data_IF_574137100103
#
_entry.id   IF_574137100103
#
_cell.length_a   1.000
_cell.length_b   1.000
_cell.length_c   1.000
_cell.angle_alpha   90.00
_cell.angle_beta   90.00
_cell.angle_gamma   90.00
#
_symmetry.space_group_name_H-M   'P 1'
#
loop_
_entity.id
_entity.type
_entity.pdbx_description
1 polymer ?
#
# COMPACT_ATOMS: atom_id res chain seq x y z
N UNK A 1 -29.39 -27.17 36.46
CA UNK A 1 -28.77 -25.97 37.09
C UNK A 1 -29.48 -25.06 38.05
N UNK A 2 -29.72 -24.22 38.96
CA UNK A 2 -30.72 -23.54 39.71
C UNK A 2 -30.57 -22.08 39.65
N UNK A 3 -31.86 -21.86 39.08
CA UNK A 3 -32.31 -19.80 39.35
C UNK A 3 -32.12 -19.73 40.12
N UNK A 4 -31.52 -18.78 40.50
CA UNK A 4 -32.16 -17.61 41.85
C UNK A 4 -32.81 -16.54 40.93
N UNK A 5 -33.36 -16.12 42.48
CA UNK A 5 -34.54 -15.71 42.14
C UNK A 5 -34.39 -14.28 43.56
N UNK A 6 -35.13 -12.82 42.87
CA UNK A 6 -35.76 -11.57 43.69
C UNK A 6 -34.41 -10.97 44.15
N UNK A 7 -34.12 -9.64 44.24
CA UNK A 7 -35.32 -8.57 44.93
C UNK A 7 -34.85 -7.60 44.09
N UNK A 8 -35.78 -6.57 42.91
CA UNK A 8 -37.25 -5.75 43.24
C UNK A 8 -36.91 -4.21 44.22
N UNK A 9 -36.43 -2.85 43.51
CA UNK A 9 -36.77 -2.08 43.97
C UNK A 9 -37.81 -1.02 43.04
N UNK A 10 -39.01 -0.88 43.37
CA UNK A 10 -39.87 -0.13 42.60
C UNK A 10 -39.73 1.10 43.31
N UNK A 11 -39.47 2.06 42.83
CA UNK A 11 -39.85 3.69 43.23
C UNK A 11 -40.81 4.52 41.83
N UNK A 12 -41.89 4.61 42.08
CA UNK A 12 -42.97 5.40 41.47
C UNK A 12 -42.67 6.90 41.78
N UNK A 13 -42.48 7.47 40.76
CA UNK A 13 -42.69 9.16 40.91
C UNK A 13 -43.21 9.71 39.63
N UNK A 14 -44.72 9.35 39.77
CA UNK A 14 -45.49 10.30 38.91
C UNK A 14 -45.14 11.58 38.25
N UNK A 15 -45.10 12.50 36.89
CA UNK A 15 -45.55 12.24 36.04
C UNK A 15 -45.85 13.64 35.58
N UNK A 16 -45.28 14.32 34.09
CA UNK A 16 -45.51 15.11 33.40
C UNK A 16 -44.49 14.99 32.21
N UNK A 17 -45.12 14.63 31.49
CA UNK A 17 -46.19 15.58 30.22
C UNK A 17 -45.44 16.57 29.68
N UNK A 18 -44.35 15.91 28.87
CA UNK A 18 -44.12 16.35 27.13
C UNK A 18 -44.02 15.39 26.24
N UNK A 19 -44.94 14.97 25.23
CA UNK A 19 -44.57 14.03 24.12
C UNK A 19 -43.15 15.57 23.27
N UNK A 20 -42.35 15.22 23.41
CA UNK A 20 -41.78 15.64 21.83
C UNK A 20 -41.57 14.21 21.11
N UNK A 21 -42.59 14.10 20.20
CA UNK A 21 -42.03 12.95 19.04
C UNK A 21 -41.96 13.45 17.78
N UNK A 22 -40.65 13.09 17.15
CA UNK A 22 -39.68 13.87 15.93
C UNK A 22 -38.37 13.92 16.53
N UNK A 23 -38.13 12.37 15.65
CA UNK A 23 -37.59 12.05 14.57
C UNK A 23 -36.20 13.00 14.74
N UNK A 24 -34.89 12.61 14.85
CA UNK A 24 -33.69 11.91 14.44
C UNK A 24 -34.05 12.19 12.89
N UNK A 25 -34.07 13.39 12.27
CA UNK A 25 -33.22 13.39 10.96
C UNK A 25 -31.96 13.27 10.53
N UNK A 26 -31.40 12.33 9.91
CA UNK A 26 -29.94 11.91 9.28
C UNK A 26 -30.28 13.31 8.15
N UNK A 27 -30.38 15.08 8.65
CA UNK A 27 -30.45 15.26 7.15
C UNK A 27 -28.82 15.27 6.13
N UNK A 28 -29.05 13.93 4.90
CA UNK A 28 -28.44 14.00 4.20
C UNK A 28 -28.59 15.54 3.63
N UNK A 29 -27.51 16.20 3.56
CA UNK A 29 -27.80 17.75 2.66
C UNK A 29 -27.65 17.31 1.27
N UNK A 30 -28.86 16.40 0.70
CA UNK A 30 -29.32 15.82 -0.55
C UNK A 30 -29.17 17.44 -1.79
N UNK A 31 -28.09 18.70 -1.50
CA UNK A 31 -28.49 19.40 -2.38
C UNK A 31 -28.01 19.19 -3.90
N UNK A 32 -29.34 18.82 -4.55
CA UNK A 32 -29.40 19.29 -6.18
C UNK A 32 -28.51 20.46 -6.53
N UNK A 33 -27.69 20.54 -6.93
CA UNK A 33 -26.44 21.36 -7.14
C UNK A 33 -25.99 21.53 -9.10
N UNK A 34 -26.38 22.11 -9.36
CA UNK A 34 -25.58 22.21 -11.09
C UNK A 34 -25.07 20.41 -11.27
N UNK A 35 -26.11 19.48 -11.50
CA UNK A 35 -26.17 18.87 -12.46
C UNK A 35 -25.10 17.61 -11.71
N UNK A 36 -24.89 17.47 -10.11
CA UNK A 36 -24.44 16.58 -9.40
C UNK A 36 -25.71 16.17 -8.60
N UNK A 37 -25.62 15.17 -7.76
CA UNK A 37 -25.56 14.68 -6.31
C UNK A 37 -24.77 14.11 -5.60
N UNK A 38 -24.94 14.43 -4.50
CA UNK A 38 -23.59 14.36 -3.51
C UNK A 38 -24.07 13.85 -1.95
N UNK A 39 -23.77 12.29 -1.35
CA UNK A 39 -23.98 12.04 -0.42
C UNK A 39 -21.94 11.97 0.14
N UNK A 40 -22.21 12.19 1.68
CA UNK A 40 -21.15 12.39 2.16
C UNK A 40 -20.89 11.45 3.78
N UNK A 41 -19.73 10.52 3.90
CA UNK A 41 -19.69 9.89 5.17
C UNK A 41 -18.13 9.83 5.52
N UNK A 42 -18.27 10.21 7.33
CA UNK A 42 -16.56 10.46 7.78
C UNK A 42 -16.08 8.82 7.64
N UNK A 43 -14.79 9.05 7.05
CA UNK A 43 -14.50 7.56 6.84
C UNK A 43 -13.79 6.76 7.84
N UNK A 44 -12.41 7.17 8.46
CA UNK A 44 -11.58 6.96 9.27
C UNK A 44 -10.70 8.44 10.29
N UNK A 45 -10.46 7.70 11.38
CA UNK A 45 -9.52 8.63 11.94
C UNK A 45 -7.98 7.42 12.61
N UNK A 46 -6.65 8.00 11.85
CA UNK A 46 -5.27 7.70 11.92
C UNK A 46 -4.79 8.46 12.65
N UNK A 47 -4.29 7.93 13.37
CA UNK A 47 -2.93 8.27 14.18
C UNK A 47 -1.24 8.05 14.00
N UNK A 48 -1.12 6.80 13.05
CA UNK A 48 0.17 7.09 12.10
C UNK A 48 -0.03 7.68 11.02
N UNK A 49 1.39 8.46 10.76
CA UNK A 49 1.49 9.65 9.68
C UNK A 49 1.42 8.88 8.09
N UNK A 50 0.39 9.38 7.35
CA UNK A 50 -0.15 8.95 6.33
C UNK A 50 1.32 9.65 5.12
N UNK A 51 1.76 8.84 3.74
CA UNK A 51 2.60 9.19 3.02
C UNK A 51 2.45 10.93 2.36
N UNK A 52 1.11 11.02 2.68
CA UNK A 52 0.98 12.38 2.12
C UNK A 52 1.45 13.41 2.67
N UNK A 53 1.15 13.29 3.92
CA UNK A 53 1.96 14.38 4.54
C UNK A 53 2.99 14.33 5.11
N UNK A 54 3.79 15.12 4.02
CA UNK A 54 5.06 15.49 3.40
C UNK A 54 5.54 17.06 3.38
N UNK A 55 6.13 17.72 3.68
CA UNK A 55 6.37 18.96 2.89
C UNK A 55 5.07 19.96 3.91
N UNK A 56 4.63 20.04 4.89
CA UNK A 56 3.80 20.49 5.66
C UNK A 56 2.42 20.67 4.73
N UNK A 57 1.89 19.83 3.52
CA UNK A 57 0.38 19.48 3.71
C UNK A 57 -0.21 19.57 3.80
N UNK A 58 -1.72 20.32 3.97
CA UNK A 58 -2.82 20.49 4.31
C UNK A 58 -3.52 19.08 4.63
N UNK A 59 -3.59 18.21 3.51
CA UNK A 59 -4.32 17.59 3.13
C UNK A 59 -4.45 16.47 1.62
N UNK A 60 -5.36 15.91 1.34
CA UNK A 60 -4.78 14.90 0.07
C UNK A 60 -6.06 14.38 -0.22
N UNK A 61 -6.39 14.48 -1.92
CA UNK A 61 -7.52 14.22 -2.12
C UNK A 61 -7.02 13.32 -3.08
N UNK A 62 -8.31 11.77 -3.23
CA UNK A 62 -7.97 11.37 -4.17
C UNK A 62 -9.60 10.80 -4.87
N UNK A 63 -9.27 10.93 -6.04
CA UNK A 63 -10.37 10.21 -7.25
C UNK A 63 -10.23 9.55 -7.20
N UNK A 64 -11.41 8.47 -7.18
CA UNK A 64 -11.73 6.82 -7.76
C UNK A 64 -12.67 6.52 -8.70
N UNK A 65 -12.27 6.16 -9.56
CA UNK A 65 -13.17 6.22 -10.67
C UNK A 65 -13.47 4.84 -11.81
N UNK A 66 -12.82 3.50 -10.93
CA UNK A 66 -13.27 2.21 -10.74
C UNK A 66 -13.23 1.29 -9.49
N UNK A 67 -13.47 0.33 -9.93
CA UNK A 67 -13.77 -0.98 -8.80
C UNK A 67 -11.98 -1.38 -8.22
N UNK A 68 -11.27 -1.48 -9.12
CA UNK A 68 -9.72 -1.76 -9.09
C UNK A 68 -9.20 -0.79 -7.80
N UNK A 69 -9.34 0.18 -8.27
CA UNK A 69 -9.02 2.12 -7.69
C UNK A 69 -9.56 2.35 -6.11
N UNK A 70 -10.94 1.48 -6.38
CA UNK A 70 -11.70 1.35 -5.14
C UNK A 70 -11.26 0.83 -4.29
N UNK A 71 -11.07 -0.53 -4.55
CA UNK A 71 -10.43 -1.69 -3.58
C UNK A 71 -9.14 -1.37 -3.01
N UNK A 72 -8.07 -0.43 -4.05
CA UNK A 72 -6.84 -0.44 -3.71
C UNK A 72 -6.63 0.86 -2.81
N UNK A 73 -7.41 1.72 -2.81
CA UNK A 73 -7.60 3.11 -2.19
C UNK A 73 -8.48 2.70 -0.40
N UNK A 74 -9.40 1.35 -0.47
CA UNK A 74 -10.17 1.32 0.90
C UNK A 74 -9.60 0.16 1.55
N UNK A 75 -8.28 -0.43 0.79
CA UNK A 75 -7.50 -1.90 1.41
C UNK A 75 -7.18 -1.26 2.22
N UNK A 76 -6.12 0.28 2.49
CA UNK A 76 -5.41 0.97 3.60
C UNK A 76 -6.36 1.57 4.28
N UNK A 77 -7.76 1.18 4.38
CA UNK A 77 -8.12 1.85 5.42
C UNK A 77 -9.33 0.46 6.34
N UNK A 78 -8.91 -0.45 6.26
CA UNK A 78 -9.35 -2.40 6.33
C UNK A 78 -9.17 -2.26 8.18
N UNK A 79 -7.99 -2.08 8.92
CA UNK A 79 -7.67 -1.85 10.03
C UNK A 79 -7.96 -0.63 10.89
N UNK A 80 -8.75 0.37 10.46
CA UNK A 80 -9.34 1.60 9.94
C UNK A 80 -10.75 2.31 10.78
N UNK A 81 -11.98 1.35 9.78
CA UNK A 81 -12.62 1.19 9.96
C UNK A 81 -13.15 0.07 10.71
N UNK A 82 -13.99 0.44 11.79
CA UNK A 82 -13.79 -0.16 13.17
C UNK A 82 -15.61 -1.35 12.78
N UNK A 83 -15.29 -1.98 13.52
CA UNK A 83 -16.28 -3.19 13.08
C UNK A 83 -18.01 -2.72 13.02
N UNK A 84 -18.18 -1.72 14.25
CA UNK A 84 -19.44 -0.87 14.23
C UNK A 84 -20.19 0.04 12.85
N UNK A 85 -18.95 0.71 12.52
CA UNK A 85 -19.39 1.36 11.05
C UNK A 85 -18.72 0.23 9.77
N UNK A 86 -18.36 -0.66 9.51
CA UNK A 86 -18.22 -1.93 8.70
C UNK A 86 -19.41 -1.80 7.88
N UNK A 87 -20.96 -2.17 8.00
CA UNK A 87 -22.08 -2.32 7.57
C UNK A 87 -22.66 -0.79 6.88
N UNK A 88 -22.39 -0.03 8.18
CA UNK A 88 -22.43 1.36 7.47
C UNK A 88 -21.86 1.92 5.74
N UNK A 89 -20.30 1.82 6.22
CA UNK A 89 -19.69 1.93 5.11
C UNK A 89 -19.53 0.88 3.85
N UNK A 90 -19.91 0.08 4.13
CA UNK A 90 -19.97 -1.29 2.87
C UNK A 90 -21.37 -0.69 1.97
N UNK A 91 -22.87 -0.48 2.92
CA UNK A 91 -23.60 0.10 2.37
C UNK A 91 -23.12 1.54 1.40
N UNK A 92 -22.96 2.43 1.87
CA UNK A 92 -22.09 3.69 1.06
C UNK A 92 -21.63 3.00 -0.18
N UNK A 93 -20.81 2.15 -0.33
CA UNK A 93 -19.76 1.59 -1.27
C UNK A 93 -20.97 0.41 -2.22
N UNK A 94 -21.86 0.24 -2.26
CA UNK A 94 -22.87 -0.77 -2.49
C UNK A 94 -23.07 -0.33 -3.97
N UNK A 95 -23.12 -1.07 -5.35
CA UNK A 95 -23.96 -0.77 -6.33
C UNK A 95 -23.23 1.04 -6.84
N UNK A 96 -21.90 0.76 -6.73
CA UNK A 96 -21.54 2.49 -7.46
C UNK A 96 -20.94 2.00 -9.26
N UNK A 97 -22.11 3.02 -10.14
CA UNK A 97 -21.55 2.93 -10.79
C UNK A 97 -20.54 3.83 -12.02
N UNK A 98 -19.73 3.48 -11.93
CA UNK A 98 -18.69 4.40 -12.23
C UNK A 98 -18.36 4.68 -14.04
N UNK A 99 -19.45 4.63 -14.43
CA UNK A 99 -20.02 4.96 -15.82
C UNK A 99 -20.83 6.42 -15.82
N UNK A 100 -21.01 6.69 -14.19
CA UNK A 100 -21.93 8.23 -14.00
C UNK A 100 -21.53 8.37 -12.93
N UNK A 101 -21.02 8.15 -11.82
CA UNK A 101 -20.17 8.00 -9.96
C UNK A 101 -18.45 8.44 -10.22
N UNK A 102 -18.22 8.88 -9.36
CA UNK A 102 -17.49 9.22 -8.55
C UNK A 102 -17.42 8.69 -6.85
N UNK A 103 -16.12 8.69 -6.22
CA UNK A 103 -15.90 8.71 -5.34
C UNK A 103 -14.79 9.31 -4.79
N UNK A 104 -14.57 10.95 -3.95
CA UNK A 104 -13.42 11.25 -3.70
C UNK A 104 -12.97 11.21 -2.08
N UNK A 105 -11.97 10.75 -1.84
CA UNK A 105 -11.42 10.40 -0.19
C UNK A 105 -10.73 11.86 -0.32
N UNK A 106 -11.22 12.51 1.00
CA UNK A 106 -9.92 13.39 1.34
C UNK A 106 -10.00 13.04 2.75
N UNK A 107 -8.54 13.78 3.32
CA UNK A 107 -7.66 13.84 4.24
C UNK A 107 -7.26 15.23 4.77
N UNK A 108 -7.17 15.21 6.02
CA UNK A 108 -6.35 16.09 6.75
C UNK A 108 -5.89 15.96 7.71
N UNK A 109 -5.49 16.46 8.71
CA UNK A 109 -4.50 16.19 9.86
C UNK A 109 -5.23 17.37 11.23
N UNK A 110 -4.98 16.97 12.05
CA UNK A 110 -5.62 17.30 13.48
C UNK A 110 -4.36 18.09 14.29
N UNK A 111 -4.57 18.81 14.89
CA UNK A 111 -3.27 18.54 16.80
C UNK A 111 -3.42 17.57 17.24
N UNK A 112 -4.76 17.07 17.70
CA UNK A 112 -4.97 16.48 18.76
C UNK A 112 -5.63 15.31 19.02
N UNK A 113 -6.17 14.85 19.49
CA UNK A 113 -7.44 13.28 19.82
C UNK A 113 -8.54 13.94 19.52
N UNK A 114 -9.20 15.66 19.57
CA UNK A 114 -10.36 15.87 19.01
C UNK A 114 -10.88 16.39 17.83
N UNK A 115 -9.47 16.36 16.98
CA UNK A 115 -9.41 16.86 15.19
C UNK A 115 -9.73 14.95 14.72
N UNK A 116 -10.81 14.44 15.40
CA UNK A 116 -11.08 13.58 14.72
C UNK A 116 -12.26 13.22 13.95
N UNK A 117 -12.80 14.32 13.51
CA UNK A 117 -13.62 14.56 12.20
C UNK A 117 -12.95 15.49 11.21
N UNK A 118 -13.43 14.69 9.85
CA UNK A 118 -13.41 16.17 8.57
C UNK A 118 -14.98 15.47 8.33
N UNK A 119 -15.27 16.77 7.53
CA UNK A 119 -16.54 17.22 7.29
C UNK A 119 -16.26 17.65 5.85
N UNK A 120 -17.42 17.24 5.01
CA UNK A 120 -17.37 17.60 3.46
C UNK A 120 -18.55 18.65 3.39
N UNK A 121 -17.93 19.82 2.46
CA UNK A 121 -19.41 20.48 2.13
C UNK A 121 -19.58 21.60 1.09
N UNK A 122 -20.65 22.08 0.88
CA UNK A 122 -20.64 22.67 -0.38
C UNK A 122 -20.01 22.50 -1.66
N UNK A 123 -20.14 20.77 -2.32
CA UNK A 123 -20.08 20.27 -3.24
C UNK A 123 -20.79 20.86 -4.89
N UNK A 124 -19.85 21.02 -5.63
CA UNK A 124 -20.85 21.50 -6.84
C UNK A 124 -20.19 20.79 -8.15
N UNK A 125 -20.40 21.62 -9.24
CA UNK A 125 -19.43 21.39 -10.56
C UNK A 125 -19.52 22.67 -10.55
N UNK A 126 -17.52 23.17 -11.19
CA UNK A 126 -17.52 24.04 -12.05
C UNK A 126 -16.61 24.11 -13.15
N UNK A 127 -17.11 24.49 -13.96
CA UNK A 127 -16.37 24.21 -15.50
C UNK A 127 -16.10 22.71 -15.93
N UNK A 128 -16.49 21.55 -15.40
CA UNK A 128 -16.60 20.42 -15.89
C UNK A 128 -15.50 19.71 -14.30
N UNK A 129 -15.04 20.81 -13.41
CA UNK A 129 -13.99 20.01 -12.63
C UNK A 129 -15.16 19.94 -10.90
N UNK A 130 -15.00 18.96 -10.23
CA UNK A 130 -15.93 18.90 -9.11
C UNK A 130 -15.20 19.75 -8.14
N UNK A 131 -15.83 20.70 -7.29
CA UNK A 131 -15.26 21.53 -6.43
C UNK A 131 -16.29 21.72 -4.75
N UNK A 132 -14.91 21.23 -3.89
CA UNK A 132 -16.11 21.31 -2.53
C UNK A 132 -15.42 21.65 -1.58
N UNK A 133 -15.34 21.82 -0.52
CA UNK A 133 -14.74 22.29 1.24
C UNK A 133 -15.06 20.92 2.17
N UNK A 134 -13.65 21.04 2.65
CA UNK A 134 -13.57 20.06 3.93
C UNK A 134 -12.55 20.64 4.83
N UNK A 135 -13.38 20.56 6.12
CA UNK A 135 -12.55 21.05 7.26
C UNK A 135 -12.70 20.25 8.63
N UNK A 136 -11.38 20.44 8.94
CA UNK A 136 -11.21 19.20 10.40
C UNK A 136 -12.10 20.14 11.62
N UNK A 137 -12.84 19.32 12.51
CA UNK A 137 -13.97 19.57 13.18
C UNK A 137 -13.12 19.68 14.83
N UNK A 138 -13.00 20.27 15.52
CA UNK A 138 -12.67 20.12 16.81
C UNK A 138 -14.11 19.33 17.79
N UNK A 139 -14.05 18.41 17.70
CA UNK A 139 -15.08 17.59 18.69
C UNK A 139 -15.10 17.70 19.89
N UNK A 140 -14.37 18.62 20.72
CA UNK A 140 -14.54 18.33 22.54
C UNK A 140 -15.92 19.44 22.15
N UNK A 141 -16.56 18.72 24.09
CA UNK A 141 -16.87 19.48 24.24
C UNK A 141 -16.54 20.27 25.31
N UNK A 142 -17.37 21.68 26.12
CA UNK A 142 -16.44 22.80 26.84
C UNK A 142 -16.29 21.65 28.21
N UNK A 143 -14.97 21.65 28.18
CA UNK A 143 -14.41 20.86 29.46
C UNK A 143 -13.63 19.73 29.22
N UNK A 144 -13.25 19.30 27.84
CA UNK A 144 -13.21 17.98 27.24
C UNK A 144 -11.55 17.63 27.27
N UNK A 145 -10.41 16.85 28.13
CA UNK A 145 -9.43 17.03 27.83
C UNK A 145 -9.12 16.23 26.55
N UNK A 146 -7.81 17.10 25.28
CA UNK A 146 -8.04 16.23 24.07
C UNK A 146 -6.48 15.21 24.30
N UNK A 147 -6.39 14.30 24.08
CA UNK A 147 -5.06 13.73 24.17
C UNK A 147 -4.11 14.27 23.21
N UNK A 148 -2.91 14.72 23.62
CA UNK A 148 -1.77 15.34 22.69
C UNK A 148 -1.12 14.36 21.62
N UNK A 149 -1.81 13.93 20.17
CA UNK A 149 -1.39 13.29 19.45
C UNK A 149 -1.72 13.67 18.44
N UNK A 150 -1.26 13.99 17.35
CA UNK A 150 -1.53 14.54 15.88
C UNK A 150 -2.21 13.07 15.22
N UNK A 151 -3.64 13.66 14.68
CA UNK A 151 -4.68 12.81 14.21
C UNK A 151 -4.78 13.01 12.48
N UNK A 152 -4.95 11.97 11.76
CA UNK A 152 -5.48 12.12 10.26
C UNK A 152 -6.57 11.24 10.27
N UNK A 153 -7.82 12.57 10.08
CA UNK A 153 -9.08 12.21 10.14
C UNK A 153 -9.43 12.39 8.19
N UNK A 154 -10.23 11.59 7.73
CA UNK A 154 -10.93 11.18 6.48
C UNK A 154 -12.60 11.50 6.10
N UNK A 155 -12.57 11.94 5.04
CA UNK A 155 -14.05 11.85 4.74
C UNK A 155 -14.21 11.30 3.52
N UNK A 156 -15.57 10.87 3.51
CA UNK A 156 -15.41 10.27 1.30
C UNK A 156 -16.91 11.08 1.01
N UNK A 157 -16.95 11.35 0.34
CA UNK A 157 -18.04 12.00 -0.45
C UNK A 157 -17.92 11.18 -2.13
N UNK A 158 -19.64 10.55 -2.11
CA UNK A 158 -19.89 10.36 -3.59
C UNK A 158 -20.86 11.23 -4.27
N UNK A 159 -20.32 11.20 -5.43
CA UNK A 159 -21.08 11.88 -6.25
C UNK A 159 -21.66 11.53 -7.40
N UNK A 160 -22.70 11.67 -7.69
CA UNK A 160 -23.49 11.16 -8.97
C UNK A 160 -23.37 12.54 -10.16
N UNK A 161 -23.05 11.96 -11.35
CA UNK A 161 -23.41 13.43 -12.08
C UNK A 161 -24.32 13.18 -13.42
N UNK A 162 -25.11 14.12 -13.61
CA UNK A 162 -26.19 14.02 -14.68
C UNK A 162 -25.75 13.77 -16.40
N UNK A 163 -24.29 14.64 -16.31
CA UNK A 163 -23.66 14.51 -17.49
C UNK A 163 -22.31 13.24 -17.32
N UNK A 164 -21.48 13.87 -18.46
CA UNK A 164 -20.19 13.23 -18.32
C UNK A 164 -19.78 13.22 -17.15
N UNK A 165 -18.87 12.30 -16.09
CA UNK A 165 -18.22 12.80 -14.69
C UNK A 165 -17.14 12.94 -14.70
N UNK A 166 -17.05 13.98 -13.93
CA UNK A 166 -15.72 14.58 -13.59
C UNK A 166 -14.26 14.01 -13.15
N UNK A 167 -13.22 13.97 -13.40
CA UNK A 167 -12.42 12.81 -13.28
C UNK A 167 -11.22 13.63 -12.28
N UNK A 168 -11.52 14.85 -12.15
CA UNK A 168 -10.44 15.93 -11.62
C UNK A 168 -11.34 16.28 -10.52
N UNK A 169 -11.23 16.35 -9.18
CA UNK A 169 -11.74 17.44 -7.72
C UNK A 169 -10.62 18.00 -7.30
N UNK A 170 -10.82 19.57 -6.81
CA UNK A 170 -10.66 20.39 -6.07
C UNK A 170 -11.10 20.78 -4.80
N UNK A 171 -10.47 20.18 -3.75
CA UNK A 171 -11.15 20.44 -2.75
C UNK A 171 -10.37 21.41 -1.86
N UNK A 172 -11.24 22.45 -1.60
CA UNK A 172 -10.48 23.87 -0.38
C UNK A 172 -10.76 23.10 1.18
N UNK A 173 -9.20 22.08 1.52
CA UNK A 173 -9.09 21.91 2.98
C UNK A 173 -8.44 22.77 3.88
N UNK A 174 -9.91 23.03 4.74
CA UNK A 174 -8.90 23.35 6.13
C UNK A 174 -8.22 22.11 7.29
N UNK A 175 -6.96 22.06 7.80
CA UNK A 175 -6.45 21.86 8.10
C UNK A 175 -7.10 21.71 10.13
N UNK A 176 -7.27 21.09 11.05
CA UNK A 176 -7.05 21.61 12.47
C UNK A 176 -6.40 22.38 13.32
N UNK A 177 -5.27 23.47 12.86
CA UNK A 177 -4.92 24.59 13.25
C UNK A 177 -5.62 26.08 12.15
N UNK A 178 -6.02 25.65 11.02
CA UNK A 178 -7.17 26.80 10.49
C UNK A 178 -6.56 27.10 9.39
N UNK A 179 -5.97 26.36 8.34
CA UNK A 179 -4.68 26.97 7.88
C UNK A 179 -5.45 26.06 6.31
N UNK A 180 -5.79 27.17 5.19
CA UNK A 180 -6.62 26.21 4.36
C UNK A 180 -5.70 26.15 3.28
N UNK A 181 -5.55 25.72 2.35
CA UNK A 181 -5.34 25.19 0.94
C UNK A 181 -6.52 24.30 -0.02
N UNK A 182 -6.15 25.15 -1.54
CA UNK A 182 -7.09 24.07 -2.43
C UNK A 182 -5.92 22.60 -2.65
N UNK A 183 -6.37 21.19 -2.44
CA UNK A 183 -6.25 20.45 -2.61
C UNK A 183 -6.52 19.93 -4.01
N UNK A 184 -5.77 19.34 -5.31
CA UNK A 184 -6.53 19.03 -6.37
C UNK A 184 -6.07 17.83 -6.38
N UNK A 185 -7.21 16.80 -6.73
CA UNK A 185 -6.73 15.29 -6.79
C UNK A 185 -7.69 14.90 -7.98
N UNK A 186 -6.87 13.79 -8.73
CA UNK A 186 -6.91 13.41 -10.31
C UNK A 186 -7.56 11.71 -10.30
N UNK A 187 -8.01 11.23 -11.04
CA UNK A 187 -8.80 9.93 -11.22
C UNK A 187 -7.16 9.44 -11.42
N UNK A 188 -6.36 9.96 -12.46
CA UNK A 188 -4.48 9.76 -13.11
C UNK A 188 -3.69 9.29 -11.68
N UNK A 189 -3.84 10.13 -10.85
CA UNK A 189 -2.91 10.46 -9.33
C UNK A 189 -2.40 9.14 -9.16
N UNK A 190 -1.03 8.95 -9.05
CA UNK A 190 -0.67 7.21 -8.67
C UNK A 190 -1.21 7.25 -7.12
N UNK A 191 -1.64 5.93 -6.77
CA UNK A 191 -1.72 5.83 -5.48
C UNK A 191 -0.86 5.94 -4.36
N UNK A 192 0.29 5.12 -5.68
CA UNK A 192 1.97 5.13 -4.56
C UNK A 192 3.09 5.97 -5.38
N UNK A 193 4.18 5.14 -4.76
CA UNK A 193 5.41 5.76 -5.54
C UNK A 193 5.37 5.20 -7.24
N UNK A 194 5.50 6.10 -7.63
CA UNK A 194 5.47 5.74 -9.31
C UNK A 194 7.18 5.32 -9.99
N UNK A 195 7.80 4.40 -10.38
CA UNK A 195 9.06 3.55 -10.99
C UNK A 195 10.25 4.94 -11.16
N UNK A 196 9.50 6.30 -11.34
CA UNK A 196 10.35 7.16 -11.21
C UNK A 196 10.79 7.98 -9.53
N UNK A 197 9.54 7.69 -9.00
CA UNK A 197 10.58 8.15 -7.33
C UNK A 197 10.92 7.21 -6.48
N UNK A 198 11.21 5.80 -7.33
CA UNK A 198 12.37 4.71 -6.45
C UNK A 198 13.17 5.41 -6.49
N UNK A 199 14.22 5.29 -5.08
CA UNK A 199 15.57 5.25 -4.95
C UNK A 199 16.18 3.41 -5.31
N UNK A 200 17.51 3.69 -5.39
CA UNK A 200 17.93 2.57 -5.61
C UNK A 200 18.28 2.40 -7.08
N UNK A 201 19.00 1.15 -7.54
CA UNK A 201 19.26 0.75 -8.66
C UNK A 201 18.59 -0.54 -9.24
N UNK A 202 19.00 -0.52 -10.94
CA UNK A 202 18.64 -1.70 -11.41
C UNK A 202 19.81 -2.49 -11.73
N UNK A 203 20.89 -2.13 -12.14
CA UNK A 203 22.11 -2.86 -12.87
C UNK A 203 23.07 -1.31 -12.51
N UNK A 204 24.44 -1.85 -12.26
CA UNK A 204 25.66 -1.04 -12.74
C UNK A 204 26.00 -1.04 -14.21
N UNK A 205 26.41 0.31 -14.65
CA UNK A 205 26.67 0.49 -16.10
C UNK A 205 27.65 -0.52 -16.89
N UNK A 206 29.02 -0.63 -16.42
CA UNK A 206 29.96 -1.42 -16.93
C UNK A 206 29.78 -2.70 -17.12
N UNK A 207 30.15 -3.56 -17.82
CA UNK A 207 30.22 -4.99 -17.66
C UNK A 207 31.39 -5.81 -17.66
N UNK A 208 31.55 -6.12 -16.62
CA UNK A 208 33.15 -6.90 -16.15
C UNK A 208 33.21 -8.13 -16.67
N UNK A 209 34.57 -8.54 -16.63
CA UNK A 209 34.08 -9.83 -17.00
C UNK A 209 33.91 -10.89 -16.24
N UNK A 210 33.24 -12.27 -17.05
CA UNK A 210 32.24 -13.17 -15.92
C UNK A 210 33.40 -13.86 -15.18
N UNK A 211 33.33 -14.62 -14.03
CA UNK A 211 33.92 -15.54 -13.69
C UNK A 211 34.18 -16.72 -14.06
N UNK A 212 34.58 -17.64 -13.73
CA UNK A 212 35.02 -18.89 -14.11
C UNK A 212 33.86 -19.66 -13.79
N UNK A 213 33.44 -20.72 -14.28
CA UNK A 213 32.06 -21.48 -13.91
C UNK A 213 32.68 -21.80 -12.75
N UNK A 214 31.29 -21.90 -11.44
CA UNK A 214 31.13 -22.14 -10.27
C UNK A 214 31.76 -23.61 -9.99
N UNK A 215 32.62 -23.91 -9.80
CA UNK A 215 32.88 -25.66 -9.32
C UNK A 215 33.12 -26.07 -7.39
N UNK A 216 32.57 -27.37 -7.17
CA UNK A 216 32.34 -27.38 -5.62
C UNK A 216 32.69 -28.33 -5.70
N UNK A 217 33.72 -29.09 -4.50
CA UNK A 217 34.40 -30.01 -4.25
C UNK A 217 33.79 -31.39 -3.81
N UNK A 218 32.19 -30.84 -3.04
CA UNK A 218 31.73 -31.64 -2.62
C UNK A 218 31.13 -32.38 -3.61
N UNK A 219 31.37 -33.88 -3.09
CA UNK A 219 30.33 -34.78 -3.81
C UNK A 219 28.41 -34.64 -3.94
N UNK A 220 28.12 -35.01 -4.78
CA UNK A 220 26.35 -35.16 -4.55
C UNK A 220 25.82 -33.69 -4.27
N UNK A 221 26.23 -32.57 -4.62
CA UNK A 221 25.45 -31.67 -4.87
C UNK A 221 24.64 -31.16 -6.12
N UNK A 222 23.92 -30.21 -5.99
CA UNK A 222 23.19 -29.69 -7.14
C UNK A 222 23.17 -28.39 -6.93
N UNK A 223 23.03 -27.57 -7.44
CA UNK A 223 23.29 -25.77 -7.64
C UNK A 223 21.70 -25.68 -7.47
N UNK A 224 21.09 -24.62 -6.49
CA UNK A 224 19.73 -24.48 -6.50
C UNK A 224 19.30 -23.30 -7.78
N UNK A 225 18.01 -24.37 -8.14
CA UNK A 225 17.82 -23.90 -9.47
C UNK A 225 17.04 -22.64 -9.40
N UNK A 226 17.09 -22.24 -11.05
CA UNK A 226 16.92 -21.13 -11.46
C UNK A 226 14.94 -21.10 -11.60
N UNK A 227 14.30 -20.55 -10.53
CA UNK A 227 12.63 -20.69 -10.66
C UNK A 227 11.97 -20.34 -11.97
N UNK A 228 12.19 -20.01 -12.79
CA UNK A 228 11.87 -19.52 -13.98
C UNK A 228 12.79 -19.33 -15.40
N UNK A 229 12.39 -19.15 -16.28
CA UNK A 229 13.26 -19.30 -17.54
C UNK A 229 13.95 -18.20 -17.74
N UNK A 230 15.54 -17.73 -18.47
CA UNK A 230 16.03 -16.62 -18.69
C UNK A 230 15.40 -15.58 -19.27
N UNK A 231 14.71 -15.92 -20.51
CA UNK A 231 13.49 -15.33 -21.51
C UNK A 231 12.93 -14.46 -20.26
N UNK A 232 12.05 -14.86 -19.39
CA UNK A 232 11.26 -14.36 -18.78
C UNK A 232 11.59 -13.49 -17.52
N UNK A 233 12.88 -13.24 -17.30
CA UNK A 233 13.19 -12.47 -16.44
C UNK A 233 13.71 -10.78 -17.11
N UNK A 234 12.75 -10.36 -16.65
CA UNK A 234 13.09 -8.35 -16.58
C UNK A 234 13.84 -7.73 -15.75
N UNK A 235 14.19 -6.86 -16.25
CA UNK A 235 15.09 -5.88 -15.45
C UNK A 235 14.49 -4.72 -14.72
N UNK A 236 14.41 -5.00 -13.23
CA UNK A 236 14.00 -3.51 -12.44
C UNK A 236 12.43 -3.35 -12.87
N UNK A 237 11.93 -3.60 -13.74
CA UNK A 237 10.37 -3.27 -13.75
C UNK A 237 9.95 -4.67 -14.40
N UNK A 238 8.63 -4.91 -13.91
CA UNK A 238 7.62 -5.88 -14.68
C UNK A 238 6.52 -4.94 -15.14
N UNK A 239 5.82 -5.06 -16.23
CA UNK A 239 4.86 -4.76 -16.72
C UNK A 239 3.40 -5.91 -16.77
N UNK A 240 2.32 -4.85 -16.33
CA UNK A 240 1.08 -5.97 -16.46
C UNK A 240 0.23 -5.22 -17.64
N UNK A 241 -0.18 -5.93 -18.38
CA UNK A 241 -1.37 -5.01 -18.91
C UNK A 241 -0.62 -3.94 -20.12
N UNK A 242 0.98 -3.59 -20.04
CA UNK A 242 1.66 -2.75 -20.30
C UNK A 242 1.92 -1.51 -20.07
N UNK A 243 1.79 -1.74 -18.40
CA UNK A 243 1.71 -0.59 -17.56
C UNK A 243 2.73 -1.56 -16.16
N UNK A 244 3.52 -0.23 -15.85
CA UNK A 244 4.37 -0.54 -14.67
C UNK A 244 3.67 -1.32 -13.24
N UNK A 245 4.10 -2.48 -13.11
CA UNK A 245 3.50 -3.11 -12.06
C UNK A 245 4.05 -3.12 -10.82
N UNK A 246 5.54 -4.00 -11.06
CA UNK A 246 6.28 -4.05 -10.06
C UNK A 246 7.33 -3.24 -10.23
N UNK A 247 8.38 -2.97 -9.42
CA UNK A 247 9.49 -2.38 -9.77
C UNK A 247 10.28 -3.02 -8.45
N UNK A 248 11.78 -3.84 -8.59
CA UNK A 248 12.76 -4.26 -8.32
C UNK A 248 14.37 -2.84 -8.28
N UNK A 249 14.61 -2.87 -7.39
CA UNK A 249 15.86 -2.08 -7.06
C UNK A 249 16.84 -2.43 -5.95
N UNK A 250 18.34 -2.23 -5.96
CA UNK A 250 19.02 -2.71 -4.80
C UNK A 250 19.83 -1.27 -4.75
N UNK A 251 20.25 -1.07 -3.46
CA UNK A 251 20.35 0.34 -2.90
C UNK A 251 21.87 1.12 -3.41
N UNK A 252 22.53 0.62 -3.60
CA UNK A 252 24.00 0.74 -4.49
C UNK A 252 24.16 -0.15 -5.39
N UNK A 253 25.01 0.08 -6.93
CA UNK A 253 25.04 -0.87 -7.26
C UNK A 253 26.63 -1.60 -7.20
N UNK A 254 27.36 -1.47 -6.34
CA UNK A 254 28.43 -2.11 -5.66
C UNK A 254 28.50 -2.57 -4.25
N UNK A 255 28.69 -3.46 -4.34
CA UNK A 255 29.47 -4.07 -2.46
C UNK A 255 30.81 -4.59 -2.51
N UNK A 256 31.56 -4.21 -0.74
CA UNK A 256 32.68 -4.90 -0.26
C UNK A 256 31.81 -6.53 0.21
N UNK A 257 32.78 -7.76 0.31
CA UNK A 257 32.53 -8.26 0.77
C UNK A 257 31.90 -7.98 2.33
N UNK A 258 30.81 -9.05 2.82
CA UNK A 258 30.36 -8.26 4.40
C UNK A 258 29.92 -7.46 4.38
N UNK A 259 29.56 -6.67 3.31
CA UNK A 259 28.46 -5.48 3.15
C UNK A 259 27.30 -6.22 3.07
N UNK A 260 25.98 -4.84 3.45
CA UNK A 260 24.25 -5.77 3.11
C UNK A 260 23.84 -5.21 1.92
N UNK A 261 23.69 -6.11 1.06
CA UNK A 261 22.62 -5.62 0.00
C UNK A 261 20.96 -5.10 0.45
N UNK A 262 20.56 -4.08 0.30
CA UNK A 262 19.35 -4.05 0.74
C UNK A 262 18.29 -4.17 -1.11
N UNK A 263 17.61 -4.71 -0.88
CA UNK A 263 16.80 -5.11 -2.42
C UNK A 263 15.65 -4.70 -1.96
N UNK A 264 14.37 -4.03 -2.88
CA UNK A 264 13.16 -3.42 -2.71
C UNK A 264 12.28 -3.85 -3.89
N UNK A 265 11.61 -4.70 -3.28
CA UNK A 265 10.38 -5.05 -4.60
C UNK A 265 9.46 -3.96 -3.62
N UNK A 266 8.47 -2.67 -4.99
CA UNK A 266 7.50 -1.91 -4.51
C UNK A 266 6.52 -2.63 -5.68
N UNK A 267 5.42 -2.61 -5.20
CA UNK A 267 4.03 -2.23 -6.14
C UNK A 267 3.81 -0.76 -6.73
N UNK A 268 4.19 -0.81 -7.94
CA UNK A 268 4.17 1.37 -8.61
C UNK A 268 2.83 1.13 -8.85
N UNK A 269 2.24 0.11 -9.52
CA UNK A 269 0.54 0.25 -10.34
C UNK A 269 -0.38 0.62 -8.81
N UNK A 270 -1.58 1.63 -9.39
CA UNK A 270 -2.70 2.11 -8.84
C UNK A 270 -3.75 0.68 -8.39
N UNK A 271 -3.42 -0.28 -8.26
CA UNK A 271 -4.20 -1.77 -8.35
C UNK A 271 -3.28 -2.74 -6.86
N UNK A 272 -4.09 -3.35 -6.64
CA UNK A 272 -3.69 -4.49 -6.11
C UNK A 272 -2.68 -5.46 -7.14
N UNK A 273 -1.31 -5.70 -6.63
CA UNK A 273 -0.40 -7.11 -7.24
C UNK A 273 -0.06 -8.16 -6.55
N UNK A 274 -0.45 -9.32 -7.11
CA UNK A 274 -0.03 -10.73 -6.26
C UNK A 274 1.41 -10.83 -6.72
N UNK A 275 1.70 -11.70 -5.98
CA UNK A 275 3.23 -12.48 -5.90
C UNK A 275 3.16 -13.92 -5.43
N UNK A 276 3.88 -14.58 -5.38
CA UNK A 276 4.67 -15.63 -4.85
C UNK A 276 4.97 -14.93 -3.30
N UNK A 277 5.52 -15.84 -2.12
CA UNK A 277 6.21 -15.42 -1.12
C UNK A 277 7.49 -15.56 -1.59
N UNK A 278 8.06 -14.49 -0.39
CA UNK A 278 9.50 -13.74 -0.24
C UNK A 278 10.48 -14.73 -0.85
N UNK A 279 10.24 -15.74 -0.13
CA UNK A 279 11.58 -16.50 -0.08
C UNK A 279 11.87 -17.51 -1.50
N UNK A 280 10.80 -16.99 -2.80
CA UNK A 280 11.44 -17.35 -4.32
C UNK A 280 12.04 -16.60 -4.97
N UNK A 281 13.73 -16.53 -4.77
CA UNK A 281 14.63 -16.22 -5.03
C UNK A 281 15.91 -16.23 -5.28
N UNK A 282 16.80 -15.97 -6.26
CA UNK A 282 17.97 -16.47 -6.84
C UNK A 282 19.15 -15.41 -6.36
N UNK A 283 20.27 -16.10 -6.03
CA UNK A 283 21.63 -15.50 -6.16
C UNK A 283 22.36 -15.50 -6.60
N UNK A 284 22.67 -14.93 -7.90
CA UNK A 284 23.70 -15.31 -9.23
C UNK A 284 24.84 -14.77 -9.23
N UNK A 285 25.70 -15.19 -9.73
CA UNK A 285 27.22 -14.60 -10.29
C UNK A 285 26.70 -14.89 -11.77
N UNK A 286 27.28 -13.85 -12.43
CA UNK A 286 27.90 -13.91 -13.67
C UNK A 286 29.11 -15.02 -14.07
N UNK A 287 28.91 -15.99 -14.52
CA UNK A 287 29.82 -17.05 -15.33
C UNK A 287 30.35 -17.06 -16.76
N UNK A 288 30.97 -17.69 -16.98
CA UNK A 288 31.82 -17.94 -18.88
C UNK A 288 30.28 -19.12 -18.95
N UNK A 289 29.57 -19.78 -18.24
CA UNK A 289 28.70 -20.27 -18.41
C UNK A 289 27.08 -20.08 -18.64
N UNK A 290 26.96 -18.36 -18.46
CA UNK A 290 26.13 -18.07 -17.84
C UNK A 290 25.73 -17.73 -16.39
N UNK A 291 24.03 -17.54 -16.02
CA UNK A 291 24.37 -16.62 -14.32
C UNK A 291 23.92 -18.66 -13.70
N UNK A 292 24.94 -18.39 -12.75
CA UNK A 292 24.89 -19.70 -11.76
C UNK A 292 24.14 -19.21 -10.09
N UNK A 293 23.55 -19.60 -9.79
CA UNK A 293 23.32 -19.03 -8.31
C UNK A 293 24.34 -19.78 -7.30
N UNK A 294 24.65 -18.95 -6.71
CA UNK A 294 25.88 -19.36 -5.27
C UNK A 294 25.73 -20.28 -4.37
N UNK A 295 24.32 -20.60 -4.33
CA UNK A 295 23.99 -21.70 -3.38
C UNK A 295 23.82 -23.06 -4.24
N UNK A 296 23.99 -24.17 -3.17
CA UNK A 296 23.69 -25.54 -3.67
C UNK A 296 23.06 -26.28 -2.57
N UNK A 297 22.93 -27.55 -2.56
CA UNK A 297 22.00 -28.43 -1.72
C UNK A 297 22.56 -29.77 -2.37
N UNK A 298 21.60 -30.54 -1.48
CA UNK A 298 22.42 -32.31 -1.57
C UNK A 298 20.85 -32.52 -2.53
N UNK A 299 21.68 -33.21 -4.11
CA UNK A 299 21.10 -33.78 -4.80
C UNK A 299 19.93 -34.18 -4.77
N UNK A 300 19.34 -35.54 -3.26
CA UNK A 300 18.67 -35.91 -3.45
C UNK A 300 17.49 -35.37 -2.62
N UNK A 301 17.87 -33.91 -2.31
CA UNK A 301 17.17 -32.81 -1.44
C UNK A 301 15.50 -32.40 -2.02
N UNK A 302 14.40 -32.71 -2.51
CA UNK A 302 13.08 -31.75 -2.84
C UNK A 302 13.38 -29.96 -2.50
N UNK A 303 13.89 -29.25 -3.17
CA UNK A 303 13.43 -27.68 -3.02
C UNK A 303 12.49 -27.20 -3.36
N UNK A 304 11.14 -27.78 -2.23
CA UNK A 304 9.82 -27.20 -2.30
C UNK A 304 9.11 -26.13 -2.15
N UNK A 305 8.91 -24.75 -2.89
CA UNK A 305 8.57 -23.40 -2.68
C UNK A 305 6.65 -23.68 -2.21
N UNK A 306 6.26 -23.09 -1.27
CA UNK A 306 4.74 -22.90 -1.16
C UNK A 306 4.35 -21.88 -2.51
N UNK A 307 3.06 -22.49 -2.70
CA UNK A 307 2.32 -21.56 -3.49
C UNK A 307 1.35 -20.53 -2.53
N UNK A 308 1.90 -19.78 -2.14
CA UNK A 308 1.20 -19.08 -1.08
C UNK A 308 1.06 -17.41 -2.11
N UNK A 309 0.27 -16.90 -2.27
CA UNK A 309 0.02 -15.56 -2.88
C UNK A 309 0.42 -14.67 -1.98
N UNK A 310 0.65 -13.61 -2.22
CA UNK A 310 0.87 -12.19 -1.59
C UNK A 310 0.27 -11.46 -2.10
N UNK A 311 -0.50 -10.70 -1.31
CA UNK A 311 -1.29 -9.41 -2.29
C UNK A 311 -0.56 -8.07 -2.15
N UNK A 312 -0.02 -7.46 -2.73
CA UNK A 312 0.71 -6.02 -2.08
C UNK A 312 -0.20 -4.80 -2.77
N UNK A 313 -0.55 -4.00 -1.77
CA UNK A 313 -1.17 -2.57 -2.00
C UNK A 313 -0.15 -1.72 -2.93
N UNK A 314 -0.90 -0.93 -3.53
CA UNK A 314 0.15 0.30 -4.27
C UNK A 314 1.17 0.94 -3.02
N UNK A 315 2.27 1.21 -3.75
CA UNK A 315 3.43 1.21 -2.64
C UNK A 315 3.94 0.26 -1.70
N UNK A 316 3.34 -1.12 -1.71
CA UNK A 316 3.68 -1.78 -0.32
C UNK A 316 4.62 -3.00 -1.68
N UNK A 317 5.53 -3.76 -0.81
CA UNK A 317 6.43 -4.89 -1.48
C UNK A 317 7.00 -5.78 -0.08
N UNK A 318 7.91 -6.25 -0.75
CA UNK A 318 9.16 -6.70 -0.22
C UNK A 318 10.60 -6.05 0.75
N UNK A 319 11.35 -6.59 1.50
CA UNK A 319 12.47 -6.33 1.55
C UNK A 319 13.35 -7.20 1.70
N UNK A 320 14.51 -7.03 1.33
CA UNK A 320 15.72 -7.81 1.53
C UNK A 320 16.65 -7.22 2.03
N UNK A 321 17.34 -8.06 2.81
CA UNK A 321 18.79 -7.35 3.67
C UNK A 321 19.61 -8.85 3.34
N UNK A 322 20.30 -8.87 1.94
CA UNK A 322 21.06 -10.00 1.90
C UNK A 322 22.86 -9.64 2.59
N UNK A 323 23.54 -10.18 3.75
CA UNK A 323 24.87 -9.81 4.10
C UNK A 323 25.40 -10.76 3.07
N UNK A 324 26.77 -10.34 2.53
CA UNK A 324 27.43 -10.69 1.13
C UNK A 324 28.50 -11.73 2.23
N UNK A 325 28.00 -12.86 2.47
CA UNK A 325 28.84 -13.57 3.62
C UNK A 325 28.30 -14.96 3.28
N UNK A 326 28.62 -16.04 3.18
CA UNK A 326 28.41 -17.31 3.07
C UNK A 326 27.67 -17.59 4.09
N UNK A 327 27.55 -17.33 5.43
CA UNK A 327 27.27 -17.14 6.60
C UNK A 327 25.84 -16.97 6.64
N UNK A 328 26.13 -15.80 6.38
CA UNK A 328 24.14 -15.12 6.13
C UNK A 328 23.69 -15.42 5.46
N UNK A 329 24.36 -16.07 4.18
CA UNK A 329 23.20 -16.45 3.12
C UNK A 329 22.79 -17.63 3.23
N UNK A 330 23.33 -18.66 3.55
CA UNK A 330 22.83 -19.69 4.26
C UNK A 330 21.73 -20.03 5.14
N UNK A 331 22.33 -19.14 6.28
CA UNK A 331 21.38 -19.11 7.24
C UNK A 331 19.63 -18.14 7.40
N UNK A 332 19.76 -17.63 6.04
CA UNK A 332 18.53 -17.13 5.66
C UNK A 332 17.83 -17.70 4.31
N UNK A 333 18.45 -19.03 4.18
CA UNK A 333 17.36 -19.70 3.21
C UNK A 333 16.45 -20.24 4.06
N UNK A 334 15.71 -20.81 3.39
CA UNK A 334 14.35 -21.89 4.11
C UNK A 334 14.55 -23.43 3.45
N UNK A 335 15.62 -23.36 2.63
CA UNK A 335 15.92 -24.32 2.78
C UNK A 335 17.35 -24.37 3.77
N UNK A 336 18.08 -25.73 3.29
CA UNK A 336 19.27 -25.73 3.90
C UNK A 336 20.29 -26.47 2.94
N UNK A 337 20.80 -24.97 2.13
CA UNK A 337 21.66 -24.69 1.10
C UNK A 337 22.73 -24.39 1.98
N UNK A 338 23.77 -24.66 0.75
CA UNK A 338 25.39 -24.01 1.55
C UNK A 338 25.66 -23.12 -0.05
N UNK A 339 26.56 -22.34 0.56
CA UNK A 339 27.16 -21.61 -0.51
C UNK A 339 28.29 -22.21 -1.04
N UNK A 340 28.28 -22.60 -2.19
CA UNK A 340 29.39 -23.19 -3.00
C UNK A 340 29.59 -22.82 -4.47
N UNK A 341 31.41 -22.45 -4.54
CA UNK A 341 32.18 -21.98 -3.95
C UNK A 341 32.15 -21.18 -3.05
N UNK A 342 33.14 -20.45 -1.79
CA UNK A 342 33.37 -19.10 -1.94
C UNK A 342 32.87 -17.99 -2.14
N UNK A 343 32.18 -17.00 -2.34
CA UNK A 343 31.63 -15.67 -3.13
C UNK A 343 32.95 -14.99 -3.89
N UNK A 344 33.04 -15.36 -5.28
CA UNK A 344 33.77 -14.84 -5.54
C UNK A 344 33.59 -13.14 -6.17
N UNK A 345 34.50 -12.54 -6.32
CA UNK A 345 34.34 -11.08 -6.74
C UNK A 345 33.78 -10.68 -8.43
N UNK A 346 33.06 -9.95 -8.58
CA UNK A 346 32.50 -10.53 -9.35
C UNK A 346 30.51 -9.47 -9.25
N UNK A 347 30.32 -9.99 -10.79
CA UNK A 347 28.87 -9.05 -11.24
C UNK A 347 27.75 -10.14 -10.36
N UNK A 348 26.85 -9.88 -9.55
CA UNK A 348 25.91 -10.53 -9.40
C UNK A 348 24.95 -9.71 -9.39
N UNK A 349 23.70 -10.86 -9.20
CA UNK A 349 22.28 -10.39 -9.75
C UNK A 349 21.35 -10.90 -8.39
N UNK A 350 20.31 -10.96 -7.94
CA UNK A 350 19.32 -10.92 -7.13
C UNK A 350 18.12 -10.89 -8.26
N UNK A 351 17.43 -12.46 -8.53
CA UNK A 351 16.21 -12.46 -9.59
C UNK A 351 15.27 -12.84 -8.39
N UNK A 352 14.15 -12.19 -8.46
CA UNK A 352 12.87 -12.58 -7.73
C UNK A 352 11.98 -13.11 -8.64
N UNK A 353 11.65 -14.94 -8.45
CA UNK A 353 11.01 -15.42 -9.57
C UNK A 353 9.51 -15.61 -8.70
N UNK A 354 8.90 -15.32 -7.67
CA UNK A 354 7.51 -14.71 -6.86
C UNK A 354 6.58 -14.28 -8.33
N UNK A 355 7.32 -13.67 -8.78
CA UNK A 355 6.42 -13.16 -10.39
C UNK A 355 5.51 -13.99 -10.49
N UNK A 356 4.23 -13.28 -10.70
CA UNK A 356 3.21 -14.40 -11.59
C UNK A 356 3.52 -14.20 -12.75
N UNK A 357 3.83 -15.09 -13.35
CA UNK A 357 4.52 -15.02 -15.13
C UNK A 357 5.87 -14.65 -15.71
N UNK A 358 6.51 -14.84 -14.71
CA UNK A 358 8.12 -14.36 -15.37
C UNK A 358 8.45 -14.03 -13.61
N UNK A 359 9.93 -13.46 -14.07
CA UNK A 359 10.98 -13.20 -12.86
C UNK A 359 11.34 -11.44 -13.32
N UNK A 360 11.39 -10.83 -12.32
CA UNK A 360 12.47 -9.51 -11.62
C UNK A 360 13.91 -9.44 -11.39
N UNK A 361 14.82 -9.08 -12.01
CA UNK A 361 15.83 -9.32 -11.66
C UNK A 361 16.56 -7.69 -11.38
N UNK A 362 17.45 -7.49 -10.35
CA UNK A 362 18.59 -6.50 -9.99
C UNK A 362 19.80 -7.01 -10.17
N UNK A 363 21.04 -6.19 -10.37
CA UNK A 363 22.79 -6.57 -9.84
C UNK A 363 22.94 -5.33 -9.81
N UNK A 364 24.36 -6.20 -9.35
CA UNK A 364 25.48 -4.98 -8.60
C UNK A 364 26.77 -6.34 -8.43
N UNK A 365 28.20 -5.36 -8.17
CA UNK A 365 29.14 -5.63 -8.17
C UNK A 365 29.56 -5.53 -6.91
N UNK A 366 30.27 -7.57 -6.24
CA UNK A 366 30.54 -7.60 -5.47
C UNK A 366 32.64 -7.69 -5.20
N UNK A 367 33.00 -7.09 -4.79
CA UNK A 367 34.75 -6.63 -4.60
C UNK A 367 35.03 -7.50 -3.10
N UNK A 368 36.52 -7.53 -3.37
CA UNK A 368 37.30 -8.36 -1.55
C UNK A 368 38.22 -7.54 -1.55
#
# INVERSE_FOLDING_TARGET
MKLHRRTALRLAGVGVGTAVAGCLDPETDNGETNGITTETMPLAVRTGRPAWDRDDAVGNVVVIDDDDRQQAVFGRYDDAVGEDRSDEFQSFLENIDYGDERLVVVESVGPNACHDRLEIADSRLDDGELVARADVIDTSEEETACAEVVTYPSALLRVTFEDDPADTAAVAVTNGWGETATVVGTADDPLGPTVADLTGHVRPDDDPEPVPPLDCDAEEVERHPQGVDEAEIEWGTVEADSDPALALRVDEPAYEYGETATIRLTNVADRFVDTGNRNKYNLQVSTDDGWQDVRVADADRPMGYTDEEIVHSPGDGFEWQVELTEEAIEEKSIHDLAVCPELPAGRYRFVFWGVIGGGVAVAFDLSR
#
